data_IF_599144331173
#
_entry.id   IF_599144331173
#
_cell.length_a   1.000
_cell.length_b   1.000
_cell.length_c   1.000
_cell.angle_alpha   90.00
_cell.angle_beta   90.00
_cell.angle_gamma   90.00
#
_symmetry.space_group_name_H-M   'P 1'
#
loop_
_entity.id
_entity.type
_entity.pdbx_description
1 polymer ?
#
# COMPACT_ATOMS: atom_id res chain seq x y z
N UNK A 1 -36.00 12.10 51.36
CA UNK A 1 -36.76 11.67 50.08
C UNK A 1 -35.27 11.75 49.04
N UNK A 2 -34.16 10.94 48.96
CA UNK A 2 -33.26 10.85 48.22
C UNK A 2 -33.33 10.22 47.14
N UNK A 3 -33.50 10.45 45.96
CA UNK A 3 -33.62 9.89 44.62
C UNK A 3 -31.92 10.09 44.60
N UNK A 4 -31.62 8.64 44.14
CA UNK A 4 -30.46 8.01 43.50
C UNK A 4 -30.72 8.03 41.85
N UNK A 5 -29.89 8.62 41.41
CA UNK A 5 -29.49 8.81 40.02
C UNK A 5 -29.17 7.56 39.73
N UNK A 6 -29.36 7.02 38.92
CA UNK A 6 -28.78 5.33 38.17
C UNK A 6 -28.64 6.06 36.80
N UNK A 7 -26.90 6.39 36.92
CA UNK A 7 -26.15 6.98 35.72
C UNK A 7 -26.21 5.46 34.76
N UNK A 8 -26.93 5.08 34.13
CA UNK A 8 -26.09 4.27 33.30
C UNK A 8 -24.72 4.55 32.25
N UNK A 9 -24.20 4.00 32.17
CA UNK A 9 -22.87 4.25 31.91
C UNK A 9 -23.05 3.46 30.45
N UNK A 10 -22.91 4.01 29.22
CA UNK A 10 -23.18 3.02 27.74
C UNK A 10 -21.65 2.89 27.68
N UNK A 11 -21.80 1.20 27.88
CA UNK A 11 -21.04 0.28 27.16
C UNK A 11 -21.01 0.71 25.59
N UNK A 12 -19.91 0.97 25.08
CA UNK A 12 -19.70 0.83 23.23
C UNK A 12 -18.94 -0.55 23.65
N UNK A 13 -19.16 -1.61 22.66
CA UNK A 13 -18.55 -2.06 21.69
C UNK A 13 -17.56 -1.86 20.23
N UNK A 14 -16.49 -2.64 20.69
CA UNK A 14 -15.62 -2.54 19.65
C UNK A 14 -15.87 -3.56 19.23
N UNK A 15 -16.30 -4.30 17.98
CA UNK A 15 -16.11 -5.24 17.09
C UNK A 15 -15.03 -4.88 15.78
N UNK A 16 -14.21 -5.56 16.01
CA UNK A 16 -12.71 -5.44 15.19
C UNK A 16 -13.26 -6.60 13.80
N UNK A 17 -13.85 -6.26 13.06
CA UNK A 17 -14.22 -7.21 11.91
C UNK A 17 -12.89 -7.70 11.57
N UNK A 18 -12.37 -8.50 11.29
CA UNK A 18 -10.63 -9.85 10.43
C UNK A 18 -11.18 -8.63 8.93
N UNK A 19 -9.68 -8.64 9.04
CA UNK A 19 -9.61 -7.63 7.93
C UNK A 19 -9.20 -8.14 6.47
N UNK A 20 -10.55 -7.42 6.02
CA UNK A 20 -10.97 -8.33 3.94
C UNK A 20 -9.93 -7.65 3.33
N UNK A 21 -9.63 -8.36 2.44
CA UNK A 21 -8.98 -7.95 1.39
C UNK A 21 -9.92 -7.82 -0.03
N UNK A 22 -10.41 -6.69 -0.14
CA UNK A 22 -11.77 -6.25 -0.93
C UNK A 22 -11.24 -6.63 -2.68
N UNK A 23 -9.88 -6.07 -2.99
CA UNK A 23 -9.26 -6.55 -4.37
C UNK A 23 -7.77 -6.91 -4.15
N UNK A 24 -7.44 -7.77 -5.39
CA UNK A 24 -6.03 -8.48 -5.46
C UNK A 24 -5.56 -7.81 -6.96
N UNK A 25 -4.33 -7.54 -7.37
CA UNK A 25 -3.47 -7.41 -8.58
C UNK A 25 -2.77 -7.55 -8.49
N UNK A 26 -1.70 -7.67 -9.97
CA UNK A 26 -0.47 -7.84 -9.76
C UNK A 26 0.08 -6.82 -10.52
N UNK A 27 0.99 -6.09 -9.98
CA UNK A 27 2.30 -5.26 -10.52
C UNK A 27 2.55 -6.12 -12.10
N UNK A 28 2.77 -4.67 -12.89
CA UNK A 28 2.32 -3.31 -12.78
C UNK A 28 1.16 -2.84 -12.82
N UNK A 29 0.10 -3.83 -12.66
CA UNK A 29 -1.32 -2.90 -12.74
C UNK A 29 -1.44 -2.29 -11.74
N UNK A 30 -2.38 -0.71 -12.06
CA UNK A 30 -2.47 0.45 -10.98
C UNK A 30 -3.61 -0.48 -9.53
N UNK A 31 -3.63 -0.29 -8.66
CA UNK A 31 -4.64 -0.86 -7.62
C UNK A 31 -5.89 -0.01 -8.06
N UNK A 32 -7.05 -0.91 -7.84
CA UNK A 32 -8.78 -0.28 -8.19
C UNK A 32 -9.07 -0.08 -6.84
N UNK A 33 -10.26 0.14 -6.80
CA UNK A 33 -11.24 0.49 -5.47
C UNK A 33 -11.52 1.79 -5.17
N UNK A 34 -12.45 1.93 -3.88
CA UNK A 34 -12.92 2.72 -3.24
C UNK A 34 -12.06 3.51 -1.84
N UNK A 35 -12.27 4.55 -1.75
CA UNK A 35 -11.37 4.75 -0.15
C UNK A 35 -12.38 3.96 0.68
N UNK A 36 -11.18 3.19 1.50
CA UNK A 36 -11.52 2.25 2.45
C UNK A 36 -11.02 0.93 2.05
N UNK A 37 -10.88 0.56 1.00
CA UNK A 37 -10.58 -0.74 0.38
C UNK A 37 -8.98 -1.32 0.44
N UNK A 38 -8.90 -2.59 1.04
CA UNK A 38 -7.64 -2.91 1.02
C UNK A 38 -7.44 -3.75 -0.63
N UNK A 39 -6.12 -3.21 -0.66
CA UNK A 39 -5.77 -4.18 -2.44
C UNK A 39 -4.46 -5.03 -2.12
N UNK A 40 -4.45 -5.76 -2.08
CA UNK A 40 -3.24 -6.97 -2.31
C UNK A 40 -2.42 -6.59 -3.64
N UNK A 41 -1.51 -6.47 -3.73
CA UNK A 41 -0.48 -6.15 -4.59
C UNK A 41 0.71 -7.53 -4.56
N UNK A 42 0.86 -8.08 -5.45
CA UNK A 42 1.25 -9.50 -5.98
C UNK A 42 3.19 -8.35 -6.50
N UNK A 43 4.06 -8.57 -6.15
CA UNK A 43 5.11 -7.62 -7.33
C UNK A 43 6.06 -9.18 -6.80
N UNK A 44 6.31 -9.73 -8.61
CA UNK A 44 7.38 -10.27 -8.81
C UNK A 44 9.33 -9.73 -8.28
N UNK A 45 9.85 -10.98 -8.13
CA UNK A 45 10.77 -11.09 -7.51
C UNK A 45 11.80 -10.00 -8.53
N UNK A 46 11.41 -10.02 -10.02
CA UNK A 46 12.74 -9.72 -10.96
C UNK A 46 11.85 -8.01 -11.42
N UNK A 47 10.90 -7.57 -10.45
CA UNK A 47 10.60 -5.93 -10.44
C UNK A 47 11.41 -5.36 -8.95
N UNK A 48 11.38 -6.40 -8.08
CA UNK A 48 12.31 -5.69 -7.16
C UNK A 48 13.48 -5.54 -6.35
N UNK A 49 13.62 -4.84 -7.56
CA UNK A 49 15.45 -3.92 -7.54
C UNK A 49 15.34 -2.85 -7.65
N UNK A 50 16.69 -2.03 -6.67
CA UNK A 50 16.95 -0.81 -6.72
C UNK A 50 16.66 -0.11 -7.97
N UNK A 51 17.70 -0.44 -9.66
CA UNK A 51 17.02 -0.27 -10.88
C UNK A 51 15.98 0.15 -11.30
N UNK A 52 15.11 -0.72 -10.95
CA UNK A 52 13.70 -0.97 -11.33
C UNK A 52 12.84 0.57 -10.54
N UNK A 53 13.16 0.53 -9.53
CA UNK A 53 12.48 1.34 -8.29
C UNK A 53 13.01 2.76 -8.89
N UNK A 54 14.27 3.14 -10.02
CA UNK A 54 15.01 4.17 -10.11
C UNK A 54 14.84 4.59 -11.48
N UNK A 55 13.97 3.60 -12.23
CA UNK A 55 13.66 4.60 -13.57
C UNK A 55 13.10 5.22 -14.07
N UNK A 56 13.35 6.14 -15.33
CA UNK A 56 12.64 7.02 -15.37
C UNK A 56 10.98 7.43 -15.62
N UNK A 57 10.55 5.85 -15.92
CA UNK A 57 9.42 5.53 -16.25
C UNK A 57 8.69 4.96 -14.85
N UNK A 58 9.25 4.97 -13.83
CA UNK A 58 8.59 4.49 -12.89
C UNK A 58 8.57 5.52 -11.86
N UNK A 59 7.81 6.43 -11.68
CA UNK A 59 7.08 7.76 -10.88
C UNK A 59 6.05 7.46 -9.96
N UNK A 60 6.34 8.49 -8.52
CA UNK A 60 5.81 8.23 -7.52
C UNK A 60 5.63 9.43 -7.12
N UNK A 61 4.32 9.79 -6.42
CA UNK A 61 3.72 11.54 -6.10
C UNK A 61 3.59 11.10 -4.24
N UNK A 62 3.77 11.88 -3.78
CA UNK A 62 3.96 12.49 -2.43
C UNK A 62 4.94 11.15 -1.52
N UNK A 63 4.55 11.42 -0.13
CA UNK A 63 5.65 10.81 0.80
C UNK A 63 4.39 10.52 2.36
N UNK A 64 4.31 8.88 2.79
CA UNK A 64 3.18 8.50 3.72
C UNK A 64 2.29 8.29 2.90
N UNK A 65 1.48 9.17 2.35
CA UNK A 65 -0.03 8.58 1.00
C UNK A 65 1.17 9.51 -0.31
N UNK A 66 0.56 8.36 -0.95
CA UNK A 66 0.92 8.18 -2.19
C UNK A 66 -0.44 8.13 -3.15
N UNK A 67 -0.34 9.47 -4.40
CA UNK A 67 -1.54 8.74 -5.53
C UNK A 67 -1.71 7.50 -5.66
N UNK A 68 -2.85 7.18 -6.09
CA UNK A 68 -3.03 5.56 -6.50
C UNK A 68 -2.40 4.91 -7.78
N UNK A 69 -1.88 5.84 -8.58
CA UNK A 69 -1.22 5.92 -9.65
C UNK A 69 -0.05 5.56 -9.61
N UNK A 70 0.81 6.54 -8.41
CA UNK A 70 2.74 6.28 -7.92
C UNK A 70 2.50 4.58 -8.17
N UNK A 71 4.08 4.29 -8.48
CA UNK A 71 4.71 3.33 -9.04
C UNK A 71 4.86 2.63 -7.99
N UNK A 72 4.48 0.44 -7.28
CA UNK A 72 4.58 0.24 -6.20
C UNK A 72 6.21 0.41 -6.11
N UNK A 73 7.11 -0.29 -6.98
CA UNK A 73 8.43 -0.70 -6.70
C UNK A 73 8.74 0.63 -6.28
N UNK A 74 8.75 1.68 -6.58
CA UNK A 74 9.53 2.92 -5.79
C UNK A 74 8.89 3.08 -4.90
N UNK A 75 7.77 2.88 -4.52
CA UNK A 75 7.24 3.19 -2.88
C UNK A 75 7.46 2.21 -2.02
N UNK A 76 7.43 1.28 -2.30
CA UNK A 76 8.06 0.29 -1.60
C UNK A 76 9.59 0.63 -1.08
N UNK A 77 10.66 1.16 -1.80
CA UNK A 77 11.83 1.47 -1.78
C UNK A 77 11.74 3.00 -1.01
N UNK A 78 11.18 3.70 -1.74
CA UNK A 78 11.08 5.07 -0.50
C UNK A 78 10.30 5.53 0.90
N UNK A 79 9.44 3.86 0.67
CA UNK A 79 8.93 3.85 2.29
C UNK A 79 9.75 2.96 3.16
N UNK A 80 10.56 2.42 3.03
CA UNK A 80 11.70 2.03 3.94
C UNK A 80 11.15 0.52 4.36
N UNK A 81 10.11 -0.05 3.73
CA UNK A 81 9.49 -1.30 3.93
C UNK A 81 9.99 -2.46 3.20
N UNK A 82 10.81 -2.00 2.35
CA UNK A 82 11.26 -3.26 1.91
C UNK A 82 12.93 -2.55 1.35
N UNK A 83 14.05 -3.40 1.80
CA UNK A 83 15.60 -2.87 1.05
C UNK A 83 15.55 -3.65 -0.53
N UNK A 84 15.75 -2.54 -1.20
CA UNK A 84 15.90 -3.02 -2.63
C UNK A 84 17.01 -3.60 -3.43
N UNK A 85 17.64 -4.65 -2.89
CA UNK A 85 19.23 -5.06 -3.84
C UNK A 85 19.10 -4.67 -5.43
N UNK A 86 19.96 -4.50 -6.05
CA UNK A 86 20.64 -4.61 -7.03
C UNK A 86 20.08 -6.06 -7.92
N UNK A 87 20.36 -6.74 -7.70
CA UNK A 87 19.58 -8.08 -7.89
C UNK A 87 18.38 -8.83 -7.81
N UNK A 88 17.66 -9.19 -8.73
CA UNK A 88 16.82 -9.77 -8.17
C UNK A 88 16.22 -10.56 -7.00
N UNK A 89 15.70 -10.69 -5.62
CA UNK A 89 15.57 -11.42 -4.84
C UNK A 89 14.92 -12.86 -4.96
N UNK A 90 15.24 -13.71 -3.88
CA UNK A 90 15.00 -15.29 -3.74
C UNK A 90 13.53 -15.02 -3.39
N UNK A 91 12.68 -14.19 -3.24
CA UNK A 91 10.95 -13.89 -3.02
C UNK A 91 10.47 -13.01 -3.87
N UNK A 92 9.11 -13.27 -3.95
CA UNK A 92 8.02 -12.48 -4.14
C UNK A 92 7.47 -11.21 -3.11
N UNK A 93 7.17 -10.16 -3.14
CA UNK A 93 6.39 -9.05 -1.85
C UNK A 93 4.90 -9.07 -2.25
N UNK A 94 4.01 -9.42 -1.39
CA UNK A 94 3.03 -9.28 -1.34
C UNK A 94 2.75 -7.91 -0.20
N UNK A 95 2.36 -6.41 -1.04
CA UNK A 95 2.06 -5.40 -0.04
C UNK A 95 0.27 -5.41 -0.21
N UNK A 96 -0.05 -5.07 0.68
CA UNK A 96 -1.35 -4.73 1.05
C UNK A 96 -1.30 -3.43 1.27
N UNK A 97 -1.88 -2.78 0.31
CA UNK A 97 -2.75 -1.32 0.24
C UNK A 97 -3.86 -0.59 0.69
N UNK A 98 -3.64 0.40 1.53
CA UNK A 98 -5.20 1.07 1.61
C UNK A 98 -5.72 1.93 1.25
N UNK A 99 -6.35 2.00 0.22
CA UNK A 99 -6.93 3.44 -0.64
C UNK A 99 -7.49 3.87 0.21
N UNK A 100 -7.54 5.40 0.08
CA UNK A 100 -7.85 6.57 0.79
C UNK A 100 -8.39 7.40 -0.12
N UNK A 101 -9.26 8.57 0.26
CA UNK A 101 -9.56 9.52 -0.45
C UNK A 101 -8.28 10.67 -1.03
N UNK A 102 -8.16 11.08 -2.32
CA UNK A 102 -7.10 11.57 -2.39
C UNK A 102 -7.06 12.82 -1.26
N UNK A 103 -5.95 13.61 -1.73
CA UNK A 103 -5.40 14.79 -1.11
C UNK A 103 -5.13 16.00 -2.43
N UNK A 104 -5.43 17.46 -1.59
CA UNK A 104 -5.33 18.68 -2.22
C UNK A 104 -4.27 18.70 -2.76
N UNK A 105 -3.16 17.69 -2.11
CA UNK A 105 -1.29 17.90 -2.02
C UNK A 105 -0.60 17.07 -1.52
N UNK A 106 0.29 16.53 -2.67
CA UNK A 106 0.99 15.66 -2.41
C UNK A 106 2.57 16.18 -2.30
N UNK A 107 3.48 15.75 -1.04
CA UNK A 107 4.67 16.39 -1.09
C UNK A 107 5.51 14.92 -0.84
N UNK A 108 6.36 14.76 -2.25
CA UNK A 108 7.62 13.93 -2.24
C UNK A 108 8.98 14.51 -1.43
N UNK A 109 9.36 13.77 -0.84
CA UNK A 109 10.64 13.47 0.07
C UNK A 109 11.82 12.51 -1.29
N UNK A 110 12.93 12.86 -1.02
CA UNK A 110 13.96 11.83 -0.74
C UNK A 110 14.34 11.25 0.15
N UNK A 111 14.67 9.60 0.87
CA UNK A 111 14.42 8.65 1.54
C UNK A 111 15.45 7.94 0.38
N UNK A 112 16.41 7.52 1.52
CA UNK A 112 17.59 6.80 0.95
C UNK A 112 17.96 6.94 -0.56
N UNK A 113 18.36 7.98 -0.78
CA UNK A 113 18.59 8.45 -2.47
C UNK A 113 17.29 7.97 -3.59
N UNK A 114 15.95 7.47 -2.81
CA UNK A 114 14.90 7.28 -3.32
C UNK A 114 14.19 8.67 -3.59
N UNK A 115 13.76 8.90 -4.66
CA UNK A 115 13.28 10.35 -4.68
C UNK A 115 11.59 10.32 -5.07
N UNK A 116 10.57 11.21 -4.44
CA UNK A 116 9.59 10.92 -5.06
C UNK A 116 9.08 12.36 -5.26
N UNK A 117 7.80 12.49 -5.91
CA UNK A 117 7.61 13.73 -6.46
C UNK A 117 6.20 14.85 -5.90
N UNK A 118 6.20 16.51 -5.80
CA UNK A 118 5.39 16.76 -5.41
C UNK A 118 3.74 16.47 -6.66
N UNK A 119 2.73 16.82 -5.71
CA UNK A 119 2.03 16.58 -7.06
C UNK A 119 0.27 17.46 -5.86
N UNK A 120 0.08 18.00 -7.19
CA UNK A 120 -2.11 18.96 -7.02
C UNK A 120 -2.87 17.86 -6.58
N UNK A 121 -4.02 18.12 -6.56
CA UNK A 121 -4.93 17.92 -6.44
C UNK A 121 -5.01 16.14 -7.16
N UNK A 122 -5.93 15.00 -6.66
CA UNK A 122 -6.26 13.79 -7.07
C UNK A 122 -6.89 13.37 -6.16
N UNK A 123 -7.64 12.22 -7.12
CA UNK A 123 -9.00 11.89 -6.33
C UNK A 123 -8.69 10.16 -5.09
N UNK A 124 -7.94 9.55 -5.52
CA UNK A 124 -7.36 8.80 -4.46
C UNK A 124 -6.13 8.32 -4.44
N UNK A 125 -5.79 7.81 -3.20
CA UNK A 125 -4.18 8.02 -2.74
C UNK A 125 -4.29 6.54 -2.08
N UNK A 126 -3.29 5.94 -2.09
CA UNK A 126 -2.47 4.59 -1.00
C UNK A 126 -1.73 5.09 0.03
N UNK A 127 -1.87 3.85 1.10
CA UNK A 127 -0.42 3.80 2.21
C UNK A 127 -0.41 2.55 1.81
N UNK A 128 0.95 2.14 2.05
CA UNK A 128 1.25 0.43 2.69
C UNK A 128 0.80 0.28 3.68
N UNK A 129 -0.49 -0.63 4.11
CA UNK A 129 -0.48 -1.30 5.24
C UNK A 129 0.39 -2.15 5.85
N UNK A 130 0.56 -3.51 5.06
CA UNK A 130 1.61 -4.09 5.58
C UNK A 130 2.56 -4.73 4.25
N UNK A 131 3.18 -5.36 4.52
CA UNK A 131 4.45 -6.18 3.76
C UNK A 131 4.06 -7.50 3.89
N UNK A 132 4.46 -8.68 2.93
CA UNK A 132 4.18 -10.04 3.25
C UNK A 132 5.71 -10.20 2.18
N UNK A 133 7.11 -11.55 2.56
CA UNK A 133 7.71 -12.06 1.73
C UNK A 133 7.22 -13.17 1.62
N UNK A 134 7.21 -13.55 0.30
CA UNK A 134 6.22 -15.38 0.01
C UNK A 134 6.99 -16.00 -1.40
N UNK A 135 7.86 -16.85 -1.46
CA UNK A 135 8.25 -17.62 -2.25
C UNK A 135 8.01 -18.27 -3.73
N UNK A 136 9.26 -17.72 -4.14
CA UNK A 136 8.73 -17.59 -5.80
C UNK A 136 7.86 -19.12 -6.09
N UNK A 137 8.33 -20.22 -5.76
CA UNK A 137 7.39 -21.29 -5.98
C UNK A 137 5.67 -21.21 -6.08
N UNK A 138 5.13 -20.53 -5.23
CA UNK A 138 3.93 -20.62 -5.21
C UNK A 138 3.28 -19.79 -6.37
N UNK A 139 2.81 -20.46 -7.86
CA UNK A 139 2.65 -20.23 -8.44
C UNK A 139 0.32 -19.28 -8.71
N UNK A 140 0.65 -19.72 -7.61
CA UNK A 140 -1.65 -19.16 -7.35
C UNK A 140 -1.47 -18.34 -5.71
N UNK A 141 -0.92 -17.36 -5.76
CA UNK A 141 -1.15 -16.46 -4.84
C UNK A 141 -2.07 -15.67 -5.07
N UNK A 142 -3.01 -15.58 -5.73
CA UNK A 142 -4.27 -15.06 -6.30
C UNK A 142 -4.62 -16.14 -7.28
N UNK A 143 -6.06 -16.53 -7.29
CA UNK A 143 -6.40 -17.38 -8.02
C UNK A 143 -7.30 -16.32 -9.37
N UNK A 144 -6.50 -16.28 -10.13
CA UNK A 144 -6.49 -15.62 -11.24
C UNK A 144 -6.87 -16.42 -12.36
N UNK A 145 -8.43 -17.14 -12.53
CA UNK A 145 -8.93 -17.87 -13.74
C UNK A 145 -8.11 -17.07 -14.86
N UNK A 146 -7.63 -18.09 -15.22
CA UNK A 146 -6.91 -17.30 -17.05
C UNK A 146 -8.41 -17.16 -17.84
#
# INVERSE_FOLDING_TARGET
MLALRNSKIPVFEIIVKPKTVDNECIYPQVPKGKPGDCVEVLVESQYLTLPNAMRDDTKAWGTYSYTNDSDIVKVLAHSEKVDLPDDPPPYNVIATLRLLPGNLKYIGTTIHGITTLNYGPYDLSYIIESIRLVPISEKSYFNISS
#
